data_IF_343765239087
#
_entry.id   IF_343765239087
#
_cell.length_a   1.000
_cell.length_b   1.000
_cell.length_c   1.000
_cell.angle_alpha   90.00
_cell.angle_beta   90.00
_cell.angle_gamma   90.00
#
_symmetry.space_group_name_H-M   'P 1'
#
loop_
_entity.id
_entity.type
_entity.pdbx_description
1 polymer ?
#
# COMPACT_ATOMS: atom_id res chain seq x y z
N UNK A 1 7.32 22.37 8.78
CA UNK A 1 6.36 22.19 7.25
C UNK A 1 6.51 20.32 6.93
N UNK A 2 7.77 19.95 7.62
CA UNK A 2 8.38 18.62 7.27
C UNK A 2 7.29 17.53 8.25
N UNK A 3 6.64 17.74 9.33
CA UNK A 3 5.61 16.25 10.07
C UNK A 3 4.63 16.99 8.94
N UNK A 4 3.72 17.54 8.57
CA UNK A 4 2.80 17.59 7.99
C UNK A 4 3.41 16.30 6.92
N UNK A 5 4.02 16.99 5.92
CA UNK A 5 4.59 15.97 5.03
C UNK A 5 4.58 14.81 4.84
N UNK A 6 5.10 14.33 6.12
CA UNK A 6 5.39 12.85 6.81
C UNK A 6 3.86 12.31 7.18
N UNK A 7 3.75 13.05 7.71
CA UNK A 7 2.19 12.73 8.40
C UNK A 7 0.94 12.08 6.97
N UNK A 8 1.07 13.34 6.01
CA UNK A 8 0.52 12.68 4.72
C UNK A 8 0.90 12.07 3.98
N UNK A 9 2.10 11.93 4.01
CA UNK A 9 3.19 10.27 3.09
C UNK A 9 2.07 9.30 4.05
N UNK A 10 2.16 9.05 5.30
CA UNK A 10 2.32 7.79 5.40
C UNK A 10 1.35 7.49 5.94
N UNK A 11 0.08 8.23 6.08
CA UNK A 11 -1.66 8.14 5.18
C UNK A 11 -2.06 7.61 3.76
N UNK A 12 -0.80 8.66 3.36
CA UNK A 12 -1.01 8.20 1.46
C UNK A 12 -0.74 6.29 1.41
N UNK A 13 0.44 6.44 1.89
CA UNK A 13 0.78 5.34 2.03
C UNK A 13 -0.24 4.03 2.23
N UNK A 14 -0.52 4.27 3.59
CA UNK A 14 -1.45 3.53 4.02
C UNK A 14 -2.95 3.34 3.59
N UNK A 15 -3.27 3.92 2.80
CA UNK A 15 -4.21 4.25 2.08
C UNK A 15 -4.16 3.14 0.63
N UNK A 16 -3.11 3.66 -0.07
CA UNK A 16 -3.21 2.80 -1.05
C UNK A 16 -2.76 1.57 -1.05
N UNK A 17 -1.53 0.96 0.09
CA UNK A 17 -1.70 -0.12 0.11
C UNK A 17 -2.83 -1.09 0.87
N UNK A 18 -3.80 -0.61 1.40
CA UNK A 18 -4.98 -0.86 2.19
C UNK A 18 -5.57 -0.93 0.62
N UNK A 19 -5.79 -0.28 0.12
CA UNK A 19 -6.92 -0.45 -1.69
C UNK A 19 -6.19 -1.43 -2.11
N UNK A 20 -4.77 -1.15 -2.52
CA UNK A 20 -4.24 -2.10 -3.45
C UNK A 20 -4.55 -3.67 -2.91
N UNK A 21 -4.24 -3.96 -1.50
CA UNK A 21 -4.45 -5.80 -1.18
C UNK A 21 -5.94 -5.68 -1.09
N UNK A 22 -6.88 -4.95 -1.29
CA UNK A 22 -8.01 -4.81 -0.68
C UNK A 22 -8.63 -5.32 0.33
N UNK A 23 -8.06 -4.92 1.54
CA UNK A 23 -8.17 -4.93 2.98
C UNK A 23 -7.68 -3.66 4.01
N UNK A 24 -8.34 -3.91 4.71
CA UNK A 24 -7.89 -2.76 6.56
C UNK A 24 -5.77 -3.49 6.66
N UNK A 25 -5.84 -2.72 6.58
CA UNK A 25 -4.23 -2.39 6.86
C UNK A 25 -4.15 -3.15 8.85
N UNK A 26 -3.16 -4.80 8.23
CA UNK A 26 -3.08 -5.15 9.52
C UNK A 26 -1.71 -4.69 10.22
N UNK A 27 -1.15 -4.66 11.69
CA UNK A 27 -0.12 -4.60 12.10
C UNK A 27 1.36 -5.21 11.15
N UNK A 28 0.91 -6.40 11.09
CA UNK A 28 2.00 -7.34 9.99
C UNK A 28 2.19 -6.46 8.90
N UNK A 29 1.42 -5.62 8.47
CA UNK A 29 1.67 -4.48 6.63
C UNK A 29 2.65 -3.35 7.11
N UNK A 30 3.25 -2.99 8.47
CA UNK A 30 3.64 -2.21 8.76
C UNK A 30 5.34 -2.11 8.25
N UNK A 31 6.19 -3.48 8.69
CA UNK A 31 7.18 -3.38 7.66
C UNK A 31 6.74 -2.96 6.31
N UNK A 32 6.27 -3.97 5.49
CA UNK A 32 6.34 -3.53 4.31
C UNK A 32 5.95 -1.91 3.87
N UNK A 33 5.05 -1.07 4.85
CA UNK A 33 4.80 0.19 4.54
C UNK A 33 5.49 1.18 4.98
N UNK A 34 6.58 1.15 5.63
CA UNK A 34 8.02 1.61 5.45
C UNK A 34 8.94 1.55 4.71
N UNK A 35 9.25 0.34 4.08
CA UNK A 35 10.27 -0.02 2.84
C UNK A 35 8.91 0.58 1.88
N UNK A 36 8.26 0.79 1.54
CA UNK A 36 7.46 1.82 1.02
C UNK A 36 8.08 3.28 0.79
N UNK A 37 7.81 3.79 2.55
CA UNK A 37 8.19 5.14 2.58
C UNK A 37 9.80 5.93 3.02
N UNK A 38 10.65 4.40 2.58
CA UNK A 38 12.27 4.23 2.72
C UNK A 38 12.35 4.61 1.16
N UNK A 39 11.53 3.77 0.70
CA UNK A 39 11.92 3.95 -1.49
C UNK A 39 11.51 5.01 -1.99
N UNK A 40 10.37 5.50 -1.45
CA UNK A 40 9.80 6.67 -2.00
C UNK A 40 10.57 7.72 -2.08
N UNK A 41 11.09 8.14 -0.56
CA UNK A 41 12.31 9.47 -0.07
C UNK A 41 13.43 9.18 -0.93
N UNK A 42 13.73 7.89 -1.23
CA UNK A 42 15.13 7.83 -2.37
C UNK A 42 14.76 7.88 -3.90
N UNK A 43 13.74 7.69 -3.85
CA UNK A 43 13.15 7.67 -4.96
C UNK A 43 12.47 9.19 -6.01
N UNK A 44 12.80 10.28 -4.70
CA UNK A 44 12.07 11.57 -5.30
C UNK A 44 10.53 11.56 -5.22
N UNK A 45 10.28 10.31 -4.77
CA UNK A 45 8.88 10.40 -4.14
C UNK A 45 7.53 10.09 -5.46
N UNK A 46 8.76 9.03 -6.43
CA UNK A 46 8.16 8.90 -7.42
C UNK A 46 6.68 7.19 -7.18
N UNK A 47 5.19 7.97 -6.92
CA UNK A 47 4.33 6.59 -7.17
C UNK A 47 4.61 5.35 -7.89
N UNK A 48 5.39 5.29 -8.74
CA UNK A 48 5.56 4.14 -9.73
C UNK A 48 6.41 3.01 -8.92
N UNK A 49 7.06 3.95 -7.88
CA UNK A 49 8.20 2.84 -7.14
C UNK A 49 6.87 2.10 -5.95
N UNK A 50 6.74 2.61 -5.40
CA UNK A 50 5.55 2.12 -4.42
C UNK A 50 4.15 1.35 -5.20
N UNK A 51 3.60 1.57 -6.56
CA UNK A 51 2.89 0.86 -7.00
C UNK A 51 4.22 -0.75 -7.27
N UNK A 52 5.14 -0.59 -7.76
CA UNK A 52 5.95 -1.41 -8.25
C UNK A 52 6.63 -2.48 -7.00
N UNK A 53 6.58 -1.96 -5.51
CA UNK A 53 6.61 -2.56 -4.63
C UNK A 53 5.69 -3.17 -3.99
N UNK A 54 4.30 -2.34 -3.82
CA UNK A 54 3.09 -3.32 -3.45
C UNK A 54 3.03 -4.72 -4.56
N UNK A 55 3.01 -4.48 -5.99
CA UNK A 55 2.37 -5.38 -6.78
C UNK A 55 3.69 -7.11 -6.19
N UNK A 56 5.07 -6.54 -6.03
CA UNK A 56 5.74 -7.18 -5.93
C UNK A 56 6.25 -7.92 -4.58
N UNK A 57 4.82 -7.16 -3.53
CA UNK A 57 4.99 -7.77 -1.54
C UNK A 57 4.52 -8.77 -1.90
N UNK A 58 4.80 -9.61 -0.81
CA UNK A 58 3.81 -11.13 -0.45
C UNK A 58 2.39 -10.68 -0.20
N UNK A 59 2.47 -9.91 0.89
CA UNK A 59 0.82 -9.55 0.71
C UNK A 59 0.22 -9.22 -0.65
N UNK A 60 0.13 -8.55 -1.52
CA UNK A 60 -0.73 -8.12 -2.92
C UNK A 60 -0.36 -9.90 -3.09
N UNK A 61 0.63 -10.64 -3.64
CA UNK A 61 1.03 -11.92 -4.40
C UNK A 61 0.32 -13.60 -3.80
N UNK A 62 0.40 -13.38 -2.31
CA UNK A 62 -0.64 -14.31 -1.51
C UNK A 62 -1.88 -13.73 -1.31
N UNK A 63 -2.41 -12.61 -1.70
CA UNK A 63 -4.27 -12.39 -1.55
C UNK A 63 -5.06 -13.48 -1.58
N UNK A 64 -5.06 -14.47 -0.63
CA UNK A 64 -6.13 -15.69 -1.00
C UNK A 64 -7.89 -15.24 -0.66
N UNK A 65 -8.72 -15.50 -1.45
CA UNK A 65 -9.67 -15.71 -1.06
C UNK A 65 -10.31 -14.03 -0.48
N UNK A 66 -9.82 -12.88 -1.52
CA UNK A 66 -11.07 -12.06 -1.78
C UNK A 66 -12.01 -12.48 -2.98
N UNK A 67 -13.15 -13.27 -2.81
CA UNK A 67 -14.03 -12.96 -3.91
C UNK A 67 -14.42 -11.34 -4.20
N UNK A 68 -13.98 -11.04 -5.24
CA UNK A 68 -14.32 -9.86 -5.90
C UNK A 68 -15.61 -10.60 -5.75
N UNK A 69 -16.47 -10.29 -5.32
CA UNK A 69 -18.10 -10.24 -5.92
C UNK A 69 -18.65 -9.88 -6.60
N UNK A 70 -18.15 -9.64 -7.67
CA UNK A 70 -18.41 -8.84 -9.24
C UNK A 70 -19.93 -9.06 -8.83
N UNK A 71 -20.65 -8.39 -8.68
CA UNK A 71 -22.15 -8.15 -8.58
C UNK A 71 -22.59 -9.57 -9.99
N UNK A 72 -23.37 -10.41 -9.23
CA UNK A 72 -23.91 -11.46 -10.09
C UNK A 72 -24.97 -11.63 -9.16
N UNK A 73 -25.76 -10.58 -8.92
CA UNK A 73 -27.30 -10.69 -8.89
C UNK A 73 -27.98 -9.53 -9.49
N UNK A 74 -29.12 -9.59 -10.30
CA UNK A 74 -29.66 -8.75 -11.08
C UNK A 74 -30.98 -8.03 -9.80
#
# INVERSE_FOLDING_TARGET
MEVRRDAFLRQFCRKLVGYAIGRELQLSDEPLLSEIQEELAESNYRISVAVAKIVRSRQFREIRGRDIQLVNSR
#
